data_IF_728103155865
#
_entry.id   IF_728103155865
#
_cell.length_a   1.000
_cell.length_b   1.000
_cell.length_c   1.000
_cell.angle_alpha   90.00
_cell.angle_beta   90.00
_cell.angle_gamma   90.00
#
_symmetry.space_group_name_H-M   'P 1'
#
loop_
_entity.id
_entity.type
_entity.pdbx_description
1 polymer ?
#
# COMPACT_ATOMS: atom_id res chain seq x y z
N UNK A 1 6.20 22.06 -13.27
CA UNK A 1 7.35 21.55 -12.17
C UNK A 1 7.02 20.61 -11.33
N UNK A 2 7.82 19.62 -11.71
CA UNK A 2 7.60 18.25 -11.32
C UNK A 2 7.48 18.25 -9.64
N UNK A 3 6.26 17.96 -8.68
CA UNK A 3 6.55 18.34 -7.28
C UNK A 3 7.73 17.69 -6.79
N UNK A 4 8.70 18.09 -6.01
CA UNK A 4 9.56 17.18 -4.99
C UNK A 4 8.82 16.67 -4.21
N UNK A 5 9.01 15.50 -3.99
CA UNK A 5 8.54 14.48 -3.00
C UNK A 5 9.15 15.15 -1.79
N UNK A 6 8.86 14.91 -0.55
CA UNK A 6 9.95 15.41 0.77
C UNK A 6 10.74 14.64 0.50
N UNK A 7 11.74 15.02 0.67
CA UNK A 7 13.18 14.19 1.07
C UNK A 7 13.51 13.23 2.46
N UNK A 8 12.16 12.03 2.82
CA UNK A 8 12.71 11.30 3.76
C UNK A 8 13.81 10.34 2.79
N UNK A 9 14.96 10.11 3.32
CA UNK A 9 15.31 8.77 2.89
C UNK A 9 14.83 7.74 2.78
N UNK A 10 15.01 7.08 1.22
CA UNK A 10 14.31 6.17 0.88
C UNK A 10 14.71 4.82 1.62
N UNK A 11 13.40 3.89 1.65
CA UNK A 11 13.65 2.67 2.63
C UNK A 11 12.62 1.76 2.34
N UNK A 12 13.27 0.52 2.36
CA UNK A 12 12.05 -0.89 1.95
C UNK A 12 11.47 -0.86 3.26
N UNK A 13 9.53 -0.43 3.14
CA UNK A 13 8.68 -0.54 4.48
C UNK A 13 8.04 -2.00 3.89
N UNK A 14 8.01 -2.97 4.97
CA UNK A 14 6.69 -4.68 5.11
C UNK A 14 6.18 -3.85 5.61
N UNK A 15 5.17 -4.66 5.27
CA UNK A 15 3.25 -5.10 5.32
C UNK A 15 2.84 -6.05 5.14
N UNK A 16 2.09 -6.64 6.34
CA UNK A 16 1.49 -7.81 6.32
C UNK A 16 0.82 -8.00 5.10
N UNK A 17 0.46 -9.03 4.69
CA UNK A 17 0.11 -9.82 3.85
C UNK A 17 -1.97 -10.07 4.30
N UNK A 18 -1.88 -9.95 5.60
CA UNK A 18 -3.49 -9.53 5.95
C UNK A 18 -3.95 -8.16 5.34
N UNK A 19 -2.97 -7.11 5.27
CA UNK A 19 -3.45 -5.59 5.35
C UNK A 19 -3.37 -5.84 3.48
N UNK A 20 -2.33 -6.03 2.89
CA UNK A 20 -2.38 -5.84 1.53
C UNK A 20 -3.88 -7.00 0.71
N UNK A 21 -3.92 -7.60 1.25
CA UNK A 21 -4.96 -8.66 0.18
C UNK A 21 -6.20 -8.60 1.15
N UNK A 22 -6.51 -7.12 2.16
CA UNK A 22 -7.73 -7.14 2.65
C UNK A 22 -8.75 -6.05 1.74
N UNK A 23 -9.71 -6.13 1.76
CA UNK A 23 -10.93 -5.71 1.08
C UNK A 23 -10.69 -3.97 1.35
N UNK A 24 -10.52 -3.37 0.22
CA UNK A 24 -10.18 -1.70 1.26
C UNK A 24 -11.38 -0.52 0.21
N UNK A 25 -11.58 0.20 0.88
CA UNK A 25 -12.38 1.23 -0.14
C UNK A 25 -10.71 2.10 -1.22
N UNK A 26 -11.64 2.35 -2.04
CA UNK A 26 -10.52 2.86 -2.93
C UNK A 26 -10.57 4.63 -2.50
N UNK A 27 -8.89 4.96 -1.98
CA UNK A 27 -8.48 6.10 -1.39
C UNK A 27 -8.09 6.89 -2.33
N UNK A 28 -8.40 8.11 -2.18
CA UNK A 28 -6.90 9.29 -2.68
C UNK A 28 -6.09 8.96 -2.16
N UNK A 29 -4.78 9.51 -3.36
CA UNK A 29 -3.36 10.05 -2.92
C UNK A 29 -2.94 10.18 -1.87
N UNK A 30 -3.88 11.59 -1.42
CA UNK A 30 -3.52 11.86 -0.23
C UNK A 30 -4.03 10.98 1.18
N UNK A 31 -5.02 10.23 1.29
CA UNK A 31 -5.60 9.15 2.25
C UNK A 31 -4.25 8.14 1.89
N UNK A 32 -3.72 7.85 0.81
CA UNK A 32 -3.17 6.87 0.64
C UNK A 32 -1.79 7.07 1.38
N UNK A 33 -1.33 8.39 1.31
CA UNK A 33 -0.08 8.98 2.29
C UNK A 33 0.02 8.99 3.25
N UNK A 34 -1.10 9.50 4.11
CA UNK A 34 -1.18 9.06 5.67
C UNK A 34 -1.10 7.79 5.59
N UNK A 35 -1.61 6.54 5.26
CA UNK A 35 -1.63 5.39 5.76
C UNK A 35 -0.03 4.88 5.60
N UNK A 36 0.63 5.20 4.35
CA UNK A 36 2.06 4.83 4.46
C UNK A 36 2.52 5.64 5.06
N UNK A 37 2.57 6.73 5.43
CA UNK A 37 3.07 7.38 6.73
C UNK A 37 3.02 6.68 8.18
N UNK A 38 1.55 5.99 8.42
CA UNK A 38 1.44 5.06 9.43
C UNK A 38 2.44 4.08 9.51
N UNK A 39 2.21 3.22 7.76
CA UNK A 39 3.29 2.25 7.74
C UNK A 39 4.60 2.48 8.15
N UNK A 40 5.09 3.66 7.47
CA UNK A 40 6.66 3.91 8.30
C UNK A 40 6.52 3.58 9.24
N UNK A 41 5.92 4.34 10.54
CA UNK A 41 6.13 4.41 11.79
C UNK A 41 6.12 3.17 12.26
N UNK A 42 4.76 2.21 11.77
CA UNK A 42 5.11 0.91 12.27
C UNK A 42 6.41 0.35 12.20
N UNK A 43 6.82 0.24 11.15
CA UNK A 43 8.27 -0.26 10.48
C UNK A 43 9.27 0.18 11.91
N UNK A 44 9.52 1.77 11.91
CA UNK A 44 11.04 1.94 13.24
C UNK A 44 10.15 1.61 14.45
N UNK A 45 9.23 1.19 14.72
CA UNK A 45 8.89 0.15 15.69
C UNK A 45 9.36 -0.56 15.99
N UNK A 46 9.25 -1.63 14.63
CA UNK A 46 9.55 -3.01 14.44
C UNK A 46 10.97 -3.32 14.86
N UNK A 47 11.62 -2.29 14.45
CA UNK A 47 13.54 -1.90 14.10
C UNK A 47 14.03 -1.46 15.59
N UNK A 48 13.10 -1.32 16.93
CA UNK A 48 12.95 -1.09 18.00
C UNK A 48 13.73 0.72 18.15
N UNK A 49 13.12 1.60 17.05
CA UNK A 49 13.63 3.28 17.16
C UNK A 49 12.03 3.40 18.05
N UNK A 50 12.45 4.29 18.82
CA UNK A 50 11.68 4.77 20.06
C UNK A 50 10.86 5.65 19.37
N UNK A 51 9.51 5.41 18.85
CA UNK A 51 8.74 5.96 18.35
C UNK A 51 8.43 8.25 18.42
N UNK A 52 8.82 8.16 19.89
CA UNK A 52 8.73 9.74 20.00
C UNK A 52 10.25 9.93 19.87
N UNK A 53 11.44 9.51 19.51
CA UNK A 53 12.45 9.79 18.93
C UNK A 53 12.43 9.50 17.65
N UNK A 54 12.16 9.55 17.00
CA UNK A 54 11.74 9.69 15.33
C UNK A 54 12.74 10.42 15.09
N UNK A 55 14.35 10.66 14.89
CA UNK A 55 15.30 11.61 15.28
C UNK A 55 15.20 11.89 13.72
N UNK A 56 14.98 13.21 13.76
CA UNK A 56 14.92 14.06 12.66
C UNK A 56 13.33 14.53 12.11
N UNK A 57 12.37 14.10 12.28
CA UNK A 57 11.07 13.98 11.77
C UNK A 57 10.21 14.78 12.89
N UNK A 58 9.21 15.89 12.26
CA UNK A 58 8.15 16.29 13.33
C UNK A 58 7.51 15.70 13.55
N UNK A 59 7.66 13.94 13.64
CA UNK A 59 6.38 13.26 13.91
C UNK A 59 6.43 12.41 15.16
N UNK A 60 5.20 12.43 15.63
CA UNK A 60 4.96 11.58 16.95
C UNK A 60 3.98 10.77 16.71
N UNK A 61 4.44 9.49 17.73
CA UNK A 61 3.38 8.33 17.53
C UNK A 61 3.40 7.45 18.71
N UNK A 62 2.25 7.67 19.80
CA UNK A 62 2.19 7.32 21.40
C UNK A 62 1.59 6.17 21.40
N UNK A 63 1.93 5.12 21.80
CA UNK A 63 0.63 4.09 22.34
C UNK A 63 -0.18 4.39 23.39
N UNK A 64 -1.41 4.48 23.28
CA UNK A 64 -2.67 4.41 24.36
C UNK A 64 -3.08 3.38 24.31
N UNK A 65 -3.82 2.86 25.25
CA UNK A 65 -3.99 1.71 25.61
C UNK A 65 -5.04 0.98 24.79
N UNK A 66 -5.46 1.76 23.86
CA UNK A 66 -6.45 1.25 22.67
C UNK A 66 -6.03 1.70 21.46
N UNK A 67 -5.57 3.02 21.34
CA UNK A 67 -5.43 3.51 20.33
C UNK A 67 -3.68 4.42 20.26
N UNK A 68 -3.14 4.79 19.11
CA UNK A 68 -2.28 5.07 19.06
C UNK A 68 -2.11 6.34 18.40
N UNK A 69 -1.77 6.86 19.61
CA UNK A 69 -1.87 8.96 19.16
C UNK A 69 -1.09 9.52 18.30
N UNK A 70 -1.42 9.92 17.21
CA UNK A 70 -0.41 10.11 15.84
C UNK A 70 -0.27 11.67 15.51
N UNK A 71 0.89 12.29 15.38
CA UNK A 71 1.30 13.59 14.87
C UNK A 71 2.11 13.92 13.98
N UNK A 72 1.40 14.47 12.89
CA UNK A 72 2.75 14.95 11.56
C UNK A 72 2.38 15.99 11.32
N UNK A 73 3.32 16.65 10.33
CA UNK A 73 3.26 17.43 9.16
C UNK A 73 2.45 17.73 8.18
N UNK A 74 1.61 18.36 7.82
CA UNK A 74 0.86 18.26 6.82
C UNK A 74 1.87 18.17 4.98
N UNK A 75 2.88 18.65 5.52
CA UNK A 75 3.63 18.92 4.10
C UNK A 75 4.24 17.01 3.79
N UNK A 76 4.11 16.18 5.16
CA UNK A 76 4.45 14.60 4.77
C UNK A 76 3.62 13.93 3.84
N UNK A 77 2.64 14.36 3.70
CA UNK A 77 1.32 13.64 2.73
C UNK A 77 0.54 14.34 1.61
N UNK A 78 0.72 15.77 2.00
CA UNK A 78 -0.19 16.88 1.32
C UNK A 78 0.94 17.40 0.21
N UNK A 79 1.51 17.41 -1.08
CA UNK A 79 2.63 17.55 -1.79
C UNK A 79 1.94 18.71 -2.36
N UNK A 80 0.56 19.49 -2.95
CA UNK A 80 0.84 21.16 -3.57
C UNK A 80 -0.98 21.47 -2.06
N UNK A 81 -0.94 22.42 -2.65
CA UNK A 81 -1.84 23.85 -2.05
C UNK A 81 -1.92 22.68 -0.56
N UNK A 82 -1.16 23.92 0.24
CA UNK A 82 -2.08 24.02 1.76
C UNK A 82 -3.56 24.63 1.78
N UNK A 83 -4.43 24.00 0.82
CA UNK A 83 -5.26 24.52 1.23
C UNK A 83 -6.34 23.83 2.07
N UNK A 84 -6.86 24.47 3.35
CA UNK A 84 -7.36 24.25 4.22
C UNK A 84 -8.23 23.30 3.90
N UNK A 85 -9.61 23.51 2.62
CA UNK A 85 -10.29 22.49 2.12
C UNK A 85 -10.28 20.95 1.98
N UNK A 86 -8.67 21.04 0.82
CA UNK A 86 -8.01 19.54 1.07
C UNK A 86 -7.76 18.89 2.18
N UNK A 87 -6.90 19.58 2.86
CA UNK A 87 -6.40 18.68 4.45
C UNK A 87 -7.80 18.27 5.07
N UNK A 88 -8.59 19.07 5.05
CA UNK A 88 -9.88 18.54 5.87
C UNK A 88 -10.63 17.29 5.26
N UNK A 89 -10.88 17.90 3.96
CA UNK A 89 -11.26 17.01 3.25
C UNK A 89 -10.90 15.31 2.78
N UNK A 90 -9.50 15.34 2.89
CA UNK A 90 -8.14 14.51 2.91
C UNK A 90 -8.87 13.19 4.46
N UNK A 91 -8.68 14.36 5.39
CA UNK A 91 -8.60 13.88 6.90
C UNK A 91 -9.88 13.05 6.96
N UNK A 92 -11.30 13.80 6.85
CA UNK A 92 -12.66 13.45 7.07
C UNK A 92 -12.89 12.37 6.10
N UNK A 93 -12.52 12.21 4.36
CA UNK A 93 -12.49 11.17 3.80
C UNK A 93 -11.73 9.97 4.50
N UNK A 94 -10.79 9.83 5.07
CA UNK A 94 -10.01 8.78 6.02
C UNK A 94 -10.65 8.27 6.72
N UNK A 95 -11.29 9.02 7.51
CA UNK A 95 -11.82 8.55 8.65
C UNK A 95 -12.86 8.21 8.32
N UNK A 96 -13.87 8.53 7.45
CA UNK A 96 -15.31 7.74 7.22
C UNK A 96 -14.72 6.52 6.08
N UNK A 97 -13.45 6.14 5.90
CA UNK A 97 -13.24 4.69 5.71
C UNK A 97 -12.92 3.76 6.82
N UNK A 98 -13.09 2.70 6.44
CA UNK A 98 -13.01 0.99 7.07
C UNK A 98 -12.13 0.07 6.48
N UNK A 99 -11.22 -0.51 8.05
CA UNK A 99 -10.22 -2.07 7.43
C UNK A 99 -11.75 -2.55 7.81
N UNK A 100 -12.24 -3.47 7.00
CA UNK A 100 -12.73 -4.96 8.14
C UNK A 100 -11.64 -6.23 7.67
N UNK A 101 -11.34 -6.88 8.86
CA UNK A 101 -10.73 -8.23 8.94
C UNK A 101 -11.99 -9.14 9.63
N UNK A 102 -11.78 -10.06 9.09
CA UNK A 102 -11.81 -11.73 8.96
C UNK A 102 -11.27 -12.74 9.08
N UNK A 103 -11.42 -13.42 9.74
CA UNK A 103 -11.19 -14.52 9.76
C UNK A 103 -11.66 -15.72 10.33
N UNK A 104 -11.10 -16.76 10.23
CA UNK A 104 -12.15 -18.22 10.87
C UNK A 104 -12.70 -17.88 12.37
N UNK A 105 -11.75 -17.15 13.25
CA UNK A 105 -12.25 -16.93 14.60
C UNK A 105 -13.19 -15.64 14.85
N UNK A 106 -12.43 -14.42 14.18
CA UNK A 106 -12.98 -13.18 14.63
C UNK A 106 -13.14 -12.46 13.45
N UNK A 107 -14.58 -11.53 13.57
CA UNK A 107 -14.78 -10.36 12.43
C UNK A 107 -14.91 -9.15 13.17
N UNK A 108 -14.28 -8.27 12.57
CA UNK A 108 -14.10 -7.21 13.67
C UNK A 108 -13.75 -6.04 12.44
N UNK A 109 -14.54 -4.24 12.61
CA UNK A 109 -14.04 -3.51 11.41
C UNK A 109 -13.56 -2.45 12.49
N UNK A 110 -12.99 -1.37 11.79
CA UNK A 110 -12.26 0.00 12.29
C UNK A 110 -12.11 0.60 10.87
N UNK A 111 -12.06 1.99 12.04
CA UNK A 111 -12.15 3.26 10.89
C UNK A 111 -10.02 3.08 10.20
N UNK A 112 -9.49 3.91 9.45
CA UNK A 112 -8.15 3.79 9.13
C UNK A 112 -7.48 5.02 10.18
N UNK A 113 -8.21 6.12 10.60
CA UNK A 113 -7.93 7.03 11.48
C UNK A 113 -9.24 7.32 12.43
N UNK A 114 -9.63 7.62 13.49
CA UNK A 114 -10.00 8.15 14.28
C UNK A 114 -9.61 9.67 15.17
N UNK A 115 -10.62 10.68 15.10
CA UNK A 115 -10.72 12.14 15.50
C UNK A 115 -9.64 13.00 14.83
N UNK A 116 -9.86 12.62 13.75
CA UNK A 116 -8.76 13.83 13.15
C UNK A 116 -8.76 15.00 13.60
N UNK A 117 -7.68 15.50 13.78
CA UNK A 117 -7.73 17.49 13.99
C UNK A 117 -6.34 17.95 13.05
N UNK A 118 -7.05 19.03 12.51
CA UNK A 118 -5.73 20.23 11.69
C UNK A 118 -5.60 21.32 12.92
N UNK A 119 -4.61 21.39 13.11
CA UNK A 119 -3.63 22.94 14.37
C UNK A 119 -3.65 23.88 13.32
N UNK A 120 -4.60 24.71 12.67
CA UNK A 120 -4.15 25.85 11.97
C UNK A 120 -3.22 26.75 12.01
N UNK A 121 -2.76 27.20 11.01
CA UNK A 121 -1.36 27.79 11.08
C UNK A 121 -0.04 27.29 11.41
N UNK A 122 -0.23 26.57 12.00
CA UNK A 122 1.44 24.85 12.37
C UNK A 122 1.36 23.81 11.40
N UNK A 123 0.34 23.68 10.25
CA UNK A 123 0.32 22.38 9.50
C UNK A 123 0.38 21.40 10.14
N UNK A 124 0.39 21.09 11.36
CA UNK A 124 0.05 19.82 12.14
C UNK A 124 -1.44 19.47 12.03
N UNK A 125 -1.14 18.30 11.86
CA UNK A 125 -2.18 17.43 11.70
C UNK A 125 -1.98 16.53 12.79
N UNK A 126 -3.13 15.73 13.59
CA UNK A 126 -2.96 14.93 14.71
C UNK A 126 -4.66 14.06 14.20
N UNK A 127 -4.27 12.61 14.62
CA UNK A 127 -5.22 11.56 14.86
C UNK A 127 -5.18 10.24 15.48
N UNK A 128 -5.88 9.17 15.39
CA UNK A 128 -5.60 8.30 16.69
C UNK A 128 -5.60 6.83 15.37
N UNK A 129 -4.97 5.85 15.61
CA UNK A 129 -4.78 4.79 15.07
C UNK A 129 -5.56 3.42 15.78
N UNK A 130 -6.44 2.69 15.54
CA UNK A 130 -6.59 1.88 16.71
C UNK A 130 -5.80 0.90 16.24
N UNK A 131 -5.25 0.06 17.56
CA UNK A 131 -4.38 -0.57 18.21
C UNK A 131 -4.55 -2.37 17.24
N UNK A 132 -5.49 -2.61 17.24
CA UNK A 132 -5.88 -3.40 16.16
C UNK A 132 -5.49 -3.55 14.93
N UNK A 133 -5.67 -2.43 14.24
CA UNK A 133 -5.28 -2.41 12.67
C UNK A 133 -3.88 -2.50 12.73
N UNK A 134 -3.09 -1.33 14.01
CA UNK A 134 -1.72 -1.39 13.68
C UNK A 134 -0.92 -2.69 14.12
N UNK A 135 -1.57 -3.48 14.80
CA UNK A 135 -1.28 -5.07 14.86
C UNK A 135 -1.38 -6.02 13.37
N UNK A 136 -2.44 -5.56 12.83
CA UNK A 136 -2.73 -5.99 11.59
C UNK A 136 -1.49 -5.46 10.44
N UNK A 137 -1.16 -4.49 10.37
CA UNK A 137 0.05 -4.03 9.79
C UNK A 137 1.08 -4.64 10.22
N UNK A 138 1.67 -5.07 11.07
CA UNK A 138 2.43 -5.70 12.01
C UNK A 138 2.71 -7.26 12.06
N UNK A 139 1.15 -7.83 11.65
CA UNK A 139 1.30 -9.21 11.61
C UNK A 139 1.75 -10.23 10.80
N UNK A 140 2.79 -10.71 10.39
CA UNK A 140 3.76 -11.16 9.37
C UNK A 140 3.14 -12.78 9.25
N UNK A 141 2.42 -13.28 9.98
CA UNK A 141 2.70 -15.07 10.07
C UNK A 141 1.69 -15.18 8.83
N UNK A 142 0.84 -14.55 8.20
CA UNK A 142 0.20 -14.84 7.08
C UNK A 142 0.83 -14.70 5.73
N UNK A 143 2.50 -14.40 6.00
CA UNK A 143 3.49 -13.57 5.01
C UNK A 143 3.58 -11.97 5.07
N UNK A 144 3.95 -11.89 3.89
CA UNK A 144 4.64 -10.10 4.28
C UNK A 144 4.95 -9.64 2.93
N UNK A 145 4.69 -7.88 2.30
CA UNK A 145 5.07 -7.44 1.12
C UNK A 145 6.29 -6.57 1.41
N UNK A 146 7.29 -6.81 0.48
CA UNK A 146 8.35 -5.84 0.97
C UNK A 146 8.42 -4.33 -0.72
N UNK A 147 8.07 -3.40 0.10
CA UNK A 147 8.15 -2.11 -1.17
C UNK A 147 9.19 -1.16 -0.49
N UNK A 148 9.77 -0.33 -1.87
CA UNK A 148 9.81 1.25 -1.30
C UNK A 148 9.24 2.16 -1.22
N UNK A 149 9.03 2.76 -0.32
CA UNK A 149 8.17 3.81 0.18
C UNK A 149 8.33 5.13 -0.39
N UNK A 150 9.47 5.98 -1.06
CA UNK A 150 9.26 7.22 -1.67
C UNK A 150 8.87 6.55 -3.10
N UNK A 151 9.17 5.66 -4.22
CA UNK A 151 8.11 4.40 -4.80
C UNK A 151 6.70 4.93 -4.71
N UNK A 152 5.94 4.78 -3.76
CA UNK A 152 5.21 3.77 -3.01
C UNK A 152 4.57 5.62 -2.76
N UNK A 153 4.69 6.73 -1.85
CA UNK A 153 4.16 7.77 -2.28
C UNK A 153 4.49 8.81 -3.38
N UNK A 154 4.90 8.52 -4.32
CA UNK A 154 5.06 9.05 -5.66
C UNK A 154 3.93 8.47 -6.59
N UNK A 155 3.54 7.28 -6.58
CA UNK A 155 1.94 6.42 -6.99
C UNK A 155 0.84 7.81 -7.67
N UNK A 156 0.67 8.00 -8.47
CA UNK A 156 -0.45 9.21 -9.08
C UNK A 156 -1.93 8.45 -9.20
N UNK A 157 -2.10 7.11 -8.76
CA UNK A 157 -3.51 6.22 -8.69
C UNK A 157 -3.49 5.91 -7.41
N UNK A 158 -4.74 5.27 -6.74
CA UNK A 158 -5.23 4.46 -5.81
C UNK A 158 -4.54 3.14 -6.16
N UNK A 159 -5.03 2.69 -6.98
CA UNK A 159 -4.95 1.26 -7.20
C UNK A 159 -3.57 1.19 -8.04
N UNK A 160 -3.12 1.85 -8.30
CA UNK A 160 -1.04 1.67 -8.04
C UNK A 160 -0.95 1.03 -7.42
N UNK A 161 -0.74 2.00 -6.00
CA UNK A 161 -0.55 1.24 -4.66
C UNK A 161 -0.50 0.07 -4.55
N UNK A 162 -1.81 -0.34 -4.59
CA UNK A 162 -2.47 -1.88 -4.30
C UNK A 162 -1.72 -3.11 -5.39
N UNK A 163 -1.70 -2.85 -6.86
CA UNK A 163 -1.11 -3.65 -7.33
C UNK A 163 0.49 -3.77 -6.94
N UNK A 164 1.13 -2.19 -7.12
CA UNK A 164 2.76 -2.32 -6.37
C UNK A 164 2.86 -3.13 -5.37
N UNK A 165 1.96 -3.28 -4.02
CA UNK A 165 2.15 -3.71 -2.70
C UNK A 165 1.38 -5.39 -2.89
N UNK A 166 1.08 -5.87 -4.16
CA UNK A 166 0.28 -6.81 -4.53
C UNK A 166 1.90 -7.71 -5.47
N UNK A 167 2.36 -6.79 -6.72
CA UNK A 167 3.77 -7.69 -6.84
C UNK A 167 5.05 -7.44 -6.38
N UNK A 168 5.44 -6.45 -5.23
CA UNK A 168 6.57 -6.16 -4.89
C UNK A 168 6.94 -7.71 -4.00
N UNK A 169 7.76 -8.17 -4.29
CA UNK A 169 8.72 -9.69 -3.84
C UNK A 169 7.84 -10.89 -3.97
N UNK A 170 6.64 -10.86 -4.95
CA UNK A 170 6.30 -11.69 -5.12
C UNK A 170 6.87 -12.57 -7.18
N UNK A 171 6.97 -13.83 -7.08
CA UNK A 171 7.55 -14.53 -7.84
C UNK A 171 6.56 -15.68 -8.54
N UNK A 172 5.40 -15.66 -7.93
CA UNK A 172 4.37 -16.57 -8.29
C UNK A 172 3.06 -16.04 -9.22
N UNK A 173 2.15 -16.13 -10.54
CA UNK A 173 1.79 -15.83 -10.74
C UNK A 173 0.13 -15.66 -9.82
N UNK A 174 -0.69 -14.76 -10.01
CA UNK A 174 -2.07 -14.93 -9.14
C UNK A 174 -2.84 -14.42 -10.27
N UNK A 175 -3.42 -15.75 -9.76
CA UNK A 175 -5.36 -16.20 -10.32
C UNK A 175 -6.22 -15.52 -9.39
N UNK A 176 -7.11 -14.62 -9.70
CA UNK A 176 -8.05 -14.03 -9.23
C UNK A 176 -9.81 -13.92 -10.25
N UNK A 177 -10.34 -13.68 -9.77
CA UNK A 177 -11.87 -13.41 -10.53
C UNK A 177 -12.00 -12.33 -10.27
N UNK A 178 -13.07 -11.55 -11.08
CA UNK A 178 -12.97 -10.53 -11.78
C UNK A 178 -13.74 -9.67 -10.77
N UNK A 179 -14.81 -10.53 -9.76
CA UNK A 179 -15.40 -10.00 -9.11
C UNK A 179 -14.67 -10.01 -7.54
N UNK A 180 -13.60 -10.60 -7.47
CA UNK A 180 -12.91 -10.33 -5.87
C UNK A 180 -12.04 -9.81 -6.34
N UNK A 181 -11.54 -9.19 -7.41
CA UNK A 181 -10.53 -8.16 -7.96
C UNK A 181 -11.33 -6.89 -7.49
N UNK A 182 -12.62 -6.42 -7.81
CA UNK A 182 -13.12 -5.35 -8.30
C UNK A 182 -13.63 -5.63 -6.20
N UNK A 183 -13.84 -5.95 -5.70
CA UNK A 183 -14.15 -6.38 -4.50
C UNK A 183 -13.18 -5.86 -3.46
N UNK A 184 -11.68 -6.39 -3.97
CA UNK A 184 -10.35 -6.46 -3.07
C UNK A 184 -9.91 -4.66 -3.25
N UNK A 185 -10.17 -4.40 -4.41
CA UNK A 185 -10.08 -2.80 -4.79
C UNK A 185 -11.29 -1.65 -4.23
N UNK A 186 -12.46 -2.16 -4.01
CA UNK A 186 -13.24 -1.43 -3.39
C UNK A 186 -14.40 -0.89 -4.78
N UNK A 187 -14.39 -1.07 -5.35
CA UNK A 187 -14.79 -1.09 -6.78
C UNK A 187 -16.65 -2.12 -6.80
N UNK A 188 -17.85 -0.71 -6.96
CA UNK A 188 -18.70 -1.34 -6.65
C UNK A 188 -19.23 -2.43 -7.42
N UNK A 189 -19.69 -3.77 -7.54
CA UNK A 189 -20.17 -4.58 -8.13
C UNK A 189 -20.82 -4.50 -9.29
N UNK A 190 -21.70 -3.84 -9.48
CA UNK A 190 -22.13 -2.64 -10.14
C UNK A 190 -21.24 -2.21 -11.40
N UNK A 191 -20.12 -1.29 -10.66
CA UNK A 191 -19.42 -0.36 -11.98
C UNK A 191 -18.83 -1.42 -12.90
N UNK A 192 -18.43 -0.10 -13.64
CA UNK A 192 -18.28 -1.23 -15.09
C UNK A 192 -18.63 -2.42 -15.65
N UNK A 193 -20.22 -2.10 -15.26
CA UNK A 193 -21.51 -3.46 -16.32
C UNK A 193 -21.90 -2.40 -17.32
N UNK A 194 -22.34 -3.24 -18.01
CA UNK A 194 -23.37 -1.77 -19.63
C UNK A 194 -25.09 -2.25 -18.65
N UNK A 195 -25.65 -1.18 -19.37
CA UNK A 195 -27.12 -1.40 -19.48
C UNK A 195 -27.53 -3.18 -19.03
N UNK A 196 -27.51 -3.96 -19.71
CA UNK A 196 -27.58 -5.43 -19.59
C UNK A 196 -27.31 -6.49 -18.39
N UNK A 197 -26.64 -5.24 -17.27
CA UNK A 197 -25.32 -6.47 -16.54
C UNK A 197 -23.86 -7.14 -16.80
N UNK A 198 -23.71 -6.86 -17.87
CA UNK A 198 -22.64 -7.84 -18.65
C UNK A 198 -21.26 -6.76 -18.17
N UNK A 199 -20.05 -7.31 -17.85
CA UNK A 199 -18.99 -6.21 -17.03
C UNK A 199 -18.00 -6.15 -18.97
N UNK A 200 -18.37 -5.15 -18.44
CA UNK A 200 -17.26 -3.85 -19.69
C UNK A 200 -15.94 -4.28 -19.36
N UNK A 201 -15.46 -5.10 -19.44
CA UNK A 201 -13.72 -5.87 -19.00
C UNK A 201 -12.76 -4.48 -20.06
N UNK A 202 -13.11 -3.47 -21.28
CA UNK A 202 -12.43 -2.82 -21.83
C UNK A 202 -12.56 -1.71 -20.99
N UNK A 203 -13.32 -0.74 -20.30
CA UNK A 203 -13.84 -0.12 -19.30
C UNK A 203 -12.68 -0.54 -18.62
N UNK A 204 -12.72 -1.58 -17.23
CA UNK A 204 -12.29 -1.79 -16.22
C UNK A 204 -10.53 -1.67 -16.65
N UNK A 205 -10.08 -2.59 -17.72
CA UNK A 205 -8.81 -2.61 -18.23
C UNK A 205 -8.89 -0.56 -18.30
N UNK A 206 -8.93 0.00 -19.23
CA UNK A 206 -8.94 1.08 -19.26
C UNK A 206 -8.51 1.79 -18.30
N UNK A 207 -9.88 2.09 -17.20
CA UNK A 207 -9.73 2.91 -16.31
C UNK A 207 -8.65 2.55 -14.76
N UNK A 208 -8.72 0.62 -14.91
CA UNK A 208 -7.99 0.59 -13.52
C UNK A 208 -6.74 -0.31 -13.85
N UNK A 209 -6.63 -1.55 -14.43
CA UNK A 209 -5.56 -1.95 -15.03
C UNK A 209 -4.71 -1.44 -15.79
N UNK A 210 -4.64 -0.64 -17.00
CA UNK A 210 -3.52 -0.09 -18.19
C UNK A 210 -3.35 1.34 -16.99
N UNK A 211 -4.09 2.28 -16.24
CA UNK A 211 -3.06 3.25 -15.51
C UNK A 211 -2.59 2.79 -14.54
N UNK A 212 -2.48 1.82 -13.72
CA UNK A 212 -2.13 1.34 -12.76
C UNK A 212 -0.68 1.17 -13.48
N UNK A 213 -0.82 -0.12 -14.24
CA UNK A 213 0.79 -0.79 -15.09
C UNK A 213 1.40 0.49 -15.16
N UNK A 214 1.15 1.35 -16.46
CA UNK A 214 1.95 2.37 -17.18
C UNK A 214 2.45 3.41 -15.47
N UNK A 215 1.66 3.23 -14.72
CA UNK A 215 2.57 3.80 -13.07
C UNK A 215 3.83 3.21 -12.75
N UNK A 216 3.65 2.13 -12.50
CA UNK A 216 4.38 1.36 -12.23
C UNK A 216 5.67 0.95 -13.27
N UNK A 217 5.53 0.62 -14.66
CA UNK A 217 6.45 0.50 -15.79
C UNK A 217 7.39 2.05 -15.93
N UNK A 218 6.29 2.80 -15.36
CA UNK A 218 7.42 4.07 -14.96
C UNK A 218 8.35 4.62 -14.39
N UNK A 219 8.50 3.72 -13.43
CA UNK A 219 9.41 4.34 -12.18
C UNK A 219 9.22 3.04 -10.95
N UNK A 220 8.54 2.50 -10.85
CA UNK A 220 8.67 1.01 -9.57
C UNK A 220 9.29 0.02 -9.84
N UNK A 221 10.29 -0.51 -9.16
CA UNK A 221 11.07 -1.37 -8.95
C UNK A 221 10.17 -2.68 -9.62
N UNK A 222 8.63 -3.04 -9.10
CA UNK A 222 8.02 -4.02 -9.69
C UNK A 222 6.64 -3.40 -10.55
N UNK A 223 6.38 -4.18 -11.24
CA UNK A 223 5.46 -4.50 -12.45
C UNK A 223 4.63 -5.32 -12.44
N UNK A 224 4.08 -5.74 -13.46
CA UNK A 224 2.92 -6.99 -13.74
C UNK A 224 2.65 -6.84 -14.88
N UNK A 225 2.60 -8.09 -15.80
CA UNK A 225 1.66 -8.16 -17.03
C UNK A 225 0.32 -9.04 -16.54
N UNK A 226 -0.47 -9.41 -17.60
CA UNK A 226 -1.65 -10.03 -16.86
C UNK A 226 -2.70 -10.71 -18.31
N UNK A 227 -3.19 -11.66 -17.91
CA UNK A 227 -3.77 -12.42 -19.20
C UNK A 227 -5.54 -12.16 -18.72
N UNK A 228 -6.17 -12.20 -19.77
CA UNK A 228 -7.86 -12.70 -19.39
C UNK A 228 -8.30 -14.15 -19.28
N UNK A 229 -8.92 -14.41 -18.36
CA UNK A 229 -9.07 -15.86 -17.65
C UNK A 229 -10.59 -15.81 -18.30
N UNK A 230 -10.54 -16.60 -19.19
CA UNK A 230 -12.11 -16.71 -19.57
C UNK A 230 -12.47 -18.27 -19.13
N UNK A 231 -13.97 -17.73 -19.27
CA UNK A 231 -15.29 -19.02 -19.14
C UNK A 231 -14.78 -20.59 -19.91
N UNK A 232 -14.51 -20.12 -21.27
CA UNK A 232 -13.64 -20.98 -22.16
C UNK A 232 -12.75 -20.56 -22.40
N UNK A 233 -11.29 -21.41 -22.32
CA UNK A 233 -10.40 -20.96 -22.81
C UNK A 233 -9.66 -21.42 -24.00
N UNK A 234 -10.67 -21.84 -24.89
CA UNK A 234 -11.01 -21.86 -26.51
C UNK A 234 -11.57 -21.24 -27.20
N UNK A 235 -12.59 -20.30 -26.69
CA UNK A 235 -13.11 -19.31 -27.64
C UNK A 235 -12.97 -17.57 -26.84
N UNK A 236 -11.73 -16.92 -27.60
CA UNK A 236 -11.74 -15.59 -27.77
C UNK A 236 -12.49 -14.14 -27.24
N UNK A 237 -14.31 -14.90 -27.85
CA UNK A 237 -15.79 -14.25 -27.32
C UNK A 237 -16.39 -14.93 -26.24
N UNK A 238 -15.57 -15.88 -25.21
CA UNK A 238 -16.27 -16.17 -24.04
C UNK A 238 -16.04 -15.57 -23.39
N UNK A 239 -17.15 -15.10 -22.01
CA UNK A 239 -17.10 -14.18 -21.01
C UNK A 239 -15.69 -14.68 -20.22
N UNK A 240 -14.92 -13.15 -19.90
CA UNK A 240 -13.77 -13.03 -19.08
C UNK A 240 -14.56 -13.35 -17.70
N UNK A 241 -14.12 -13.91 -17.18
CA UNK A 241 -13.99 -14.38 -15.47
C UNK A 241 -12.98 -13.73 -14.85
N UNK A 242 -12.33 -13.22 -15.21
CA UNK A 242 -11.33 -12.78 -14.31
C UNK A 242 -9.59 -12.54 -15.02
N UNK A 243 -8.57 -12.62 -14.02
CA UNK A 243 -7.44 -11.92 -14.57
C UNK A 243 -6.24 -12.98 -13.72
N UNK A 244 -5.09 -13.40 -14.84
CA UNK A 244 -4.13 -14.20 -14.73
C UNK A 244 -2.78 -12.89 -14.30
N UNK A 245 -2.25 -12.46 -13.03
CA UNK A 245 -1.65 -11.54 -12.68
C UNK A 245 0.18 -12.17 -12.80
N UNK A 246 0.97 -11.67 -14.08
CA UNK A 246 2.67 -11.65 -13.70
C UNK A 246 3.15 -10.75 -13.06
N UNK A 247 4.26 -11.09 -12.18
CA UNK A 247 4.55 -9.94 -11.63
C UNK A 247 6.06 -9.82 -12.07
N UNK A 248 6.32 -8.83 -12.39
CA UNK A 248 7.73 -8.20 -13.05
C UNK A 248 8.51 -7.55 -12.57
N UNK A 249 9.96 -7.85 -12.30
CA UNK A 249 10.81 -7.17 -11.63
C UNK A 249 11.39 -6.21 -12.36
N UNK A 250 12.12 -5.28 -12.28
CA UNK A 250 12.71 -3.71 -13.06
C UNK A 250 13.73 -3.48 -12.20
N UNK A 251 14.99 -3.77 -12.07
CA UNK A 251 16.11 -3.56 -11.52
C UNK A 251 16.69 -2.33 -11.90
N UNK A 252 15.65 -1.62 -13.15
CA UNK A 252 16.25 -0.38 -13.27
C UNK A 252 15.77 1.03 -12.71
N UNK A 253 14.74 0.09 -12.17
CA UNK A 253 14.03 1.43 -11.02
C UNK A 253 14.20 1.11 -9.68
N UNK A 254 15.13 0.00 -9.22
CA UNK A 254 15.24 -0.24 -7.94
C UNK A 254 16.44 0.90 -7.23
N UNK A 255 16.16 1.40 -6.04
CA UNK A 255 17.46 2.13 -5.50
C UNK A 255 18.81 1.45 -5.23
N UNK A 256 19.36 1.97 -6.19
CA UNK A 256 20.96 1.12 -5.58
C UNK A 256 21.35 1.17 -4.28
N UNK A 257 20.78 1.97 -3.21
CA UNK A 257 21.84 2.00 -2.01
C UNK A 257 21.17 1.10 -1.29
N UNK A 258 19.58 0.86 -1.58
CA UNK A 258 18.70 -0.05 -0.68
C UNK A 258 19.35 -1.70 -1.07
N UNK A 259 19.72 -1.96 -2.46
CA UNK A 259 19.55 -3.30 -3.35
C UNK A 259 21.35 -3.50 -2.83
N UNK A 260 22.51 -2.62 -2.66
CA UNK A 260 23.51 -2.44 -2.25
C UNK A 260 23.40 -3.30 -0.34
N UNK A 261 22.46 -2.77 0.33
CA UNK A 261 22.68 -3.35 1.77
C UNK A 261 22.07 -4.83 1.73
N UNK A 262 20.90 -4.70 1.00
CA UNK A 262 20.09 -5.99 0.52
C UNK A 262 20.98 -6.85 0.38
N UNK A 263 22.12 -7.02 -0.80
CA UNK A 263 23.11 -7.69 -1.43
C UNK A 263 24.03 -8.21 -0.11
N UNK A 264 24.39 -7.24 0.47
CA UNK A 264 25.68 -7.17 1.26
C UNK A 264 25.40 -7.95 2.58
N UNK A 265 23.52 -7.67 2.80
CA UNK A 265 23.18 -8.62 3.91
C UNK A 265 22.97 -10.21 3.96
N UNK A 266 22.71 -10.63 2.39
CA UNK A 266 22.68 -11.99 1.91
C UNK A 266 24.38 -12.48 1.93
N UNK A 267 24.84 -11.94 1.56
CA UNK A 267 26.56 -12.09 1.53
C UNK A 267 26.98 -12.51 2.87
N UNK A 268 26.53 -11.64 3.61
CA UNK A 268 26.94 -11.60 5.32
C UNK A 268 26.20 -12.37 5.86
N UNK A 269 25.27 -12.86 5.41
CA UNK A 269 24.46 -14.09 6.54
C UNK A 269 25.10 -15.40 5.74
N UNK A 270 25.27 -15.61 4.30
CA UNK A 270 25.90 -16.46 3.81
C UNK A 270 27.34 -16.95 4.44
N UNK A 271 28.30 -16.49 4.38
CA UNK A 271 29.35 -16.49 5.74
C UNK A 271 29.37 -16.93 6.73
N UNK A 272 28.17 -16.42 7.68
CA UNK A 272 27.96 -17.12 8.64
C UNK A 272 27.61 -18.43 8.88
N UNK A 273 26.83 -18.84 7.83
CA UNK A 273 26.23 -19.90 7.66
C UNK A 273 27.39 -20.69 7.56
N UNK A 274 28.23 -20.32 6.12
CA UNK A 274 29.38 -21.15 5.83
C UNK A 274 30.55 -21.86 7.06
N UNK A 275 30.83 -20.57 7.80
CA UNK A 275 31.65 -20.85 8.95
C UNK A 275 31.11 -21.92 9.97
N UNK A 276 30.09 -22.14 9.94
CA UNK A 276 29.05 -22.92 11.38
C UNK A 276 28.97 -24.63 10.34
N UNK A 277 29.36 -24.77 8.85
CA UNK A 277 29.62 -26.11 8.10
C UNK A 277 30.80 -26.81 8.32
N UNK A 278 31.86 -25.93 8.37
CA UNK A 278 33.31 -26.39 8.77
C UNK A 278 33.92 -26.80 9.91
N UNK A 279 33.12 -27.09 11.07
CA UNK A 279 32.85 -27.04 12.63
C UNK A 279 32.26 -28.57 13.04
#
# INVERSE_FOLDING_TARGET
MKKKLPITKNKDVVVSWVYTWSKQQDMSIHEQRIVLRILEACQAELKGVKLKDYAGTKRKFEHGLWDVDAQMHVSDVIFSGRDYNEIIAALDSLAGRFFTYEDDEEWWKCGFISNPKYKKRTGIITFRVSNDLWDVFTKFAKGYREFELNKALALPTGYSLRFYMLMSGQVYPLDISLENLKDRLGIPADKYKDKNGKDRIDHFEERVLKPAKAALDESCPYTFNYVKVRENPNNKRSKVTGFRFYPVYQPQFRDEELEGKELQAKVTARYQIDSHVYE
#
